data_IF_766401942970
#
_entry.id   IF_766401942970
#
_cell.length_a   1.000
_cell.length_b   1.000
_cell.length_c   1.000
_cell.angle_alpha   90.00
_cell.angle_beta   90.00
_cell.angle_gamma   90.00
#
_symmetry.space_group_name_H-M   'P 1'
#
loop_
_entity.id
_entity.type
_entity.pdbx_description
1 polymer ?
#
# COMPACT_ATOMS: atom_id res chain seq x y z
N UNK A 1 15.47 -12.29 12.86
CA UNK A 1 15.26 -10.35 13.19
C UNK A 1 13.77 -9.92 12.89
N UNK A 2 13.31 -10.27 14.98
CA UNK A 2 11.94 -9.49 14.63
C UNK A 2 11.82 -8.05 14.98
N UNK A 3 11.75 -7.27 13.90
CA UNK A 3 11.53 -5.83 14.09
C UNK A 3 10.85 -5.15 15.01
N UNK A 4 11.62 -4.91 15.99
CA UNK A 4 10.14 -4.16 17.16
C UNK A 4 9.29 -3.51 16.72
N UNK A 5 8.12 -3.42 16.95
CA UNK A 5 7.23 -1.79 16.45
C UNK A 5 7.73 -0.63 17.42
N UNK A 6 7.55 0.14 16.23
CA UNK A 6 8.10 1.70 17.29
C UNK A 6 6.62 2.17 18.49
N UNK A 7 7.00 2.48 19.42
CA UNK A 7 6.15 2.74 20.91
C UNK A 7 4.96 3.80 20.65
N UNK A 8 4.80 4.09 19.31
CA UNK A 8 3.51 5.20 18.61
C UNK A 8 2.56 4.47 18.04
N UNK A 9 2.22 2.80 18.07
CA UNK A 9 1.68 2.26 17.07
C UNK A 9 -0.39 2.50 17.70
N UNK A 10 -0.44 3.59 16.76
CA UNK A 10 -1.93 3.79 16.20
C UNK A 10 -2.51 2.58 16.17
N UNK A 11 -3.68 2.61 17.13
CA UNK A 11 -4.90 1.26 16.85
C UNK A 11 -5.00 0.96 15.66
N UNK A 12 -5.43 -0.72 15.93
CA UNK A 12 -5.10 -1.30 14.60
C UNK A 12 -6.89 -0.47 13.58
N UNK A 13 -8.20 -0.09 14.89
CA UNK A 13 -9.39 -0.55 14.77
C UNK A 13 -9.45 1.14 14.53
N UNK A 14 -8.59 2.20 14.52
CA UNK A 14 -8.81 3.70 14.20
C UNK A 14 -7.62 3.94 12.88
N UNK A 15 -8.40 5.05 11.86
CA UNK A 15 -8.07 5.98 11.47
C UNK A 15 -7.08 7.23 11.07
N UNK A 16 -6.44 7.99 10.82
CA UNK A 16 -6.31 8.86 10.72
C UNK A 16 -7.18 10.03 9.98
N UNK A 17 -7.54 11.28 10.24
CA UNK A 17 -8.92 12.09 10.09
C UNK A 17 -8.71 12.09 8.40
N UNK A 18 -7.38 12.12 8.17
CA UNK A 18 -7.83 12.56 6.60
C UNK A 18 -7.84 11.28 5.87
N UNK A 19 -9.10 11.10 4.96
CA UNK A 19 -9.37 10.64 3.88
C UNK A 19 -8.37 10.05 3.35
N UNK A 20 -8.34 8.60 2.63
CA UNK A 20 -7.15 8.02 2.08
C UNK A 20 -5.90 8.17 2.35
N UNK A 21 -5.81 8.05 3.61
CA UNK A 21 -4.20 8.34 4.30
C UNK A 21 -4.21 7.11 5.48
N UNK A 22 -4.51 5.61 5.05
CA UNK A 22 -3.88 4.46 5.71
C UNK A 22 -3.06 4.47 6.48
N UNK A 23 -3.17 4.12 7.70
CA UNK A 23 -2.06 4.09 8.66
C UNK A 23 -1.05 2.57 8.84
N UNK A 24 -1.64 1.73 8.13
CA UNK A 24 -1.15 0.76 7.87
C UNK A 24 -1.32 -0.06 5.91
N UNK A 25 -0.50 -0.63 5.51
CA UNK A 25 -0.55 -0.68 3.97
C UNK A 25 0.03 -2.74 4.29
N UNK A 26 -0.31 -2.92 3.22
CA UNK A 26 -0.28 -4.08 3.03
C UNK A 26 -0.56 -4.84 1.51
N UNK A 27 0.99 -4.99 0.97
CA UNK A 27 0.70 -5.10 -0.06
C UNK A 27 1.21 -6.73 -0.65
N UNK A 28 0.61 -7.35 -1.11
CA UNK A 28 0.08 -8.69 -1.60
C UNK A 28 0.41 -8.94 -3.40
N UNK A 29 0.69 -9.87 -3.88
CA UNK A 29 0.53 -9.80 -4.87
C UNK A 29 -0.11 -10.96 -5.67
N UNK A 30 -1.29 -11.22 -5.14
CA UNK A 30 -2.36 -11.50 -5.78
C UNK A 30 -3.44 -10.83 -5.14
N UNK A 31 -4.66 -10.70 -6.07
CA UNK A 31 -6.14 -10.10 -5.87
C UNK A 31 -6.28 -10.83 -4.94
N UNK A 32 -6.76 -12.25 -4.94
CA UNK A 32 -7.72 -13.77 -4.09
C UNK A 32 -6.74 -13.40 -3.25
N UNK A 33 -5.49 -12.97 -2.61
CA UNK A 33 -4.77 -13.05 -1.44
C UNK A 33 -5.02 -11.92 -0.59
N UNK A 34 -4.95 -10.29 -1.42
CA UNK A 34 -5.55 -9.33 -1.00
C UNK A 34 -7.20 -9.76 -0.36
N UNK A 35 -8.01 -10.07 -1.12
CA UNK A 35 -9.45 -10.17 -0.52
C UNK A 35 -9.36 -11.16 0.67
N UNK A 36 -8.83 -12.76 0.90
CA UNK A 36 -8.47 -13.20 1.76
C UNK A 36 -8.15 -12.14 2.97
N UNK A 37 -7.18 -11.79 3.19
CA UNK A 37 -6.45 -10.41 4.20
C UNK A 37 -7.49 -9.92 4.25
N UNK A 38 -7.69 -8.47 3.51
CA UNK A 38 -9.79 -7.82 3.64
C UNK A 38 -10.36 -8.77 4.74
N UNK A 39 -10.45 -9.93 4.81
CA UNK A 39 -11.77 -10.88 5.49
C UNK A 39 -11.10 -10.55 6.52
N UNK A 40 -9.86 -11.54 7.06
CA UNK A 40 -9.33 -11.51 7.91
C UNK A 40 -9.04 -10.34 9.11
N UNK A 41 -8.81 -9.03 8.07
CA UNK A 41 -8.60 -8.12 8.98
C UNK A 41 -9.90 -7.27 8.92
N UNK A 42 -11.47 -7.60 8.83
CA UNK A 42 -12.40 -7.08 8.86
C UNK A 42 -12.76 -6.85 10.75
N UNK A 43 -12.30 -7.39 11.05
CA UNK A 43 -12.30 -7.68 12.70
C UNK A 43 -12.01 -6.07 13.67
N UNK A 44 -10.60 -5.67 12.50
CA UNK A 44 -10.83 -3.94 12.85
C UNK A 44 -10.92 -2.67 12.57
N UNK A 45 -12.39 -2.99 11.27
CA UNK A 45 -13.27 -2.33 11.00
C UNK A 45 -13.87 -1.76 11.58
N UNK A 46 -14.22 0.04 12.20
CA UNK A 46 -14.69 0.77 12.30
C UNK A 46 -15.82 1.57 11.51
N UNK A 47 -16.98 2.06 12.29
CA UNK A 47 -17.62 3.27 11.57
C UNK A 47 -16.37 4.44 10.70
N UNK A 48 -15.69 4.22 11.77
CA UNK A 48 -14.21 5.65 11.34
C UNK A 48 -13.23 5.17 10.81
N UNK A 49 -12.97 3.88 10.61
CA UNK A 49 -11.88 2.85 10.02
C UNK A 49 -12.09 2.11 9.25
N UNK A 50 -12.02 2.13 7.98
CA UNK A 50 -12.02 1.20 6.76
C UNK A 50 -10.87 0.39 7.02
N UNK A 51 -10.99 -1.11 6.41
CA UNK A 51 -10.50 -1.66 6.05
C UNK A 51 -10.72 -1.59 4.67
N UNK A 52 -9.45 -1.49 3.29
CA UNK A 52 -9.83 -1.31 2.29
C UNK A 52 -9.08 -2.08 1.30
N UNK A 53 -9.72 -2.45 0.19
CA UNK A 53 -9.50 -3.46 -0.54
C UNK A 53 -9.10 -3.05 -2.14
N UNK A 54 -7.53 -2.46 -2.76
CA UNK A 54 -7.42 -2.07 -3.31
C UNK A 54 -6.61 -2.94 -4.54
N UNK A 55 -7.11 -4.01 -5.39
CA UNK A 55 -6.98 -4.48 -6.70
C UNK A 55 -7.66 -4.47 -7.77
N UNK A 56 -7.13 -4.83 -8.96
CA UNK A 56 -7.72 -4.49 -10.17
C UNK A 56 -9.07 -5.63 -11.23
N UNK A 57 -8.91 -6.74 -9.84
CA UNK A 57 -10.05 -7.68 -10.58
C UNK A 57 -11.34 -7.28 -10.75
N UNK A 58 -11.91 -6.51 -9.96
CA UNK A 58 -13.55 -5.94 -9.99
C UNK A 58 -13.79 -4.58 -9.99
N UNK A 59 -12.90 -3.59 -9.51
CA UNK A 59 -13.00 -2.41 -9.31
C UNK A 59 -12.25 -1.68 -10.13
N UNK A 60 -13.21 -0.52 -10.72
CA UNK A 60 -12.14 0.32 -11.85
C UNK A 60 -11.45 1.36 -11.33
N UNK A 61 -10.12 1.88 -11.77
CA UNK A 61 -9.49 2.85 -11.36
C UNK A 61 -10.02 3.85 -10.66
N UNK A 62 -11.06 4.75 -11.44
CA UNK A 62 -11.64 5.63 -11.30
C UNK A 62 -12.69 5.26 -10.01
N UNK A 63 -13.15 3.99 -9.78
CA UNK A 63 -14.38 3.98 -8.69
C UNK A 63 -13.07 3.93 -7.72
N UNK A 64 -11.66 2.74 -7.40
CA UNK A 64 -11.08 2.81 -6.19
C UNK A 64 -10.51 4.28 -6.21
N UNK A 65 -10.54 5.18 -7.04
CA UNK A 65 -10.27 6.92 -6.52
C UNK A 65 -11.62 7.21 -6.14
N UNK A 66 -12.98 7.33 -6.81
CA UNK A 66 -13.79 8.04 -5.61
C UNK A 66 -14.13 7.40 -4.20
N UNK A 67 -13.69 5.90 -4.36
CA UNK A 67 -13.88 5.17 -2.77
C UNK A 67 -12.47 5.91 -1.54
N UNK A 68 -11.24 6.13 -2.76
CA UNK A 68 -10.27 6.47 -1.59
C UNK A 68 -10.33 7.87 -1.11
N UNK A 69 -10.98 9.11 -2.36
CA UNK A 69 -11.01 10.29 -1.55
C UNK A 69 -12.34 10.41 -0.77
N UNK A 70 -13.30 9.90 -0.54
CA UNK A 70 -13.91 10.08 0.12
C UNK A 70 -14.06 8.87 1.71
N UNK A 71 -13.47 8.04 2.01
CA UNK A 71 -13.15 6.85 2.95
C UNK A 71 -12.34 7.72 4.27
N UNK A 72 -12.55 7.57 4.97
CA UNK A 72 -11.59 7.15 5.84
C UNK A 72 -10.67 6.17 6.38
N UNK A 73 -9.47 5.28 5.98
CA UNK A 73 -9.22 4.39 5.53
C UNK A 73 -8.25 4.16 7.05
N UNK A 74 -8.04 3.35 7.83
CA UNK A 74 -7.23 2.37 8.61
C UNK A 74 -6.19 1.93 8.38
N UNK A 75 -6.38 0.36 7.58
CA UNK A 75 -5.38 -0.55 6.73
C UNK A 75 -6.39 -0.71 5.11
N UNK A 76 -4.75 -0.18 4.44
CA UNK A 76 -5.59 -0.68 3.03
C UNK A 76 -4.31 -1.91 2.38
N UNK A 77 -5.48 -2.49 1.87
CA UNK A 77 -4.80 -4.14 1.36
C UNK A 77 -4.83 -4.16 -0.31
N UNK A 78 -3.79 -4.20 -1.11
CA UNK A 78 -3.63 -3.96 -2.19
C UNK A 78 -2.11 -4.79 -2.82
N UNK A 79 -2.75 -4.73 -4.43
CA UNK A 79 -1.43 -5.09 -5.25
C UNK A 79 -0.39 -4.21 -5.68
N UNK A 80 0.76 -4.45 -5.67
CA UNK A 80 1.92 -3.22 -6.06
C UNK A 80 1.69 -2.25 -7.16
N UNK A 81 1.24 -2.54 -8.25
CA UNK A 81 0.92 -2.11 -9.24
C UNK A 81 -0.44 -1.20 -9.08
N UNK A 82 -1.52 -1.39 -8.59
CA UNK A 82 -2.51 -0.85 -8.22
C UNK A 82 -2.55 0.24 -6.98
N UNK A 83 -1.50 0.13 -5.88
CA UNK A 83 -1.10 1.01 -4.89
C UNK A 83 -0.23 2.31 -5.85
N UNK A 84 0.20 1.67 -6.81
CA UNK A 84 1.54 2.54 -7.28
C UNK A 84 0.31 3.85 -8.00
N UNK A 85 -0.50 3.33 -8.73
CA UNK A 85 -1.88 3.94 -9.88
C UNK A 85 -2.66 4.42 -8.99
N UNK A 86 -2.43 4.40 -7.40
CA UNK A 86 -3.48 5.28 -6.69
C UNK A 86 -2.62 6.51 -5.96
N UNK A 87 -1.01 6.47 -5.62
CA UNK A 87 -0.41 6.85 -5.37
C UNK A 87 0.33 8.70 -5.77
N UNK A 88 0.05 7.57 -7.40
CA UNK A 88 0.32 8.60 -8.54
C UNK A 88 -0.94 9.56 -9.18
N UNK A 89 -0.43 10.77 -9.47
CA UNK A 89 -1.88 11.77 -9.76
C UNK A 89 -1.86 10.76 -11.20
N UNK A 90 -1.09 10.73 -12.30
CA UNK A 90 -1.22 9.72 -13.95
C UNK A 90 -1.94 8.48 -13.02
N UNK A 91 -3.53 8.28 -13.15
CA UNK A 91 -3.83 7.21 -12.98
C UNK A 91 -4.24 6.60 -13.96
N UNK A 92 -3.08 6.26 -14.95
CA UNK A 92 -3.14 5.36 -16.32
C UNK A 92 -1.42 4.95 -16.64
N UNK A 93 -1.61 3.68 -15.89
CA UNK A 93 -0.29 3.02 -16.28
C UNK A 93 0.36 2.68 -17.41
N UNK A 94 1.36 4.04 -17.81
CA UNK A 94 2.28 3.57 -18.99
C UNK A 94 3.66 4.84 -18.07
N UNK A 95 4.21 3.76 -17.17
CA UNK A 95 5.51 4.07 -16.88
C UNK A 95 6.49 3.17 -18.12
N UNK A 96 6.67 4.05 -19.00
CA UNK A 96 7.33 4.20 -20.19
C UNK A 96 8.92 4.23 -19.52
N UNK A 97 9.84 3.14 -20.00
CA UNK A 97 10.91 2.52 -19.20
C UNK A 97 11.85 3.60 -19.49
N UNK A 98 11.68 4.44 -20.32
CA UNK A 98 12.52 5.82 -21.05
C UNK A 98 12.61 7.11 -20.83
N UNK A 99 11.73 7.27 -19.53
CA UNK A 99 12.64 8.85 -18.93
C UNK A 99 12.54 8.40 -17.53
N UNK A 100 14.11 8.93 -17.74
CA UNK A 100 14.34 10.25 -16.47
C UNK A 100 13.74 11.14 -16.68
N UNK A 101 12.70 11.53 -16.17
CA UNK A 101 12.11 12.60 -15.28
C UNK A 101 12.24 12.87 -14.11
N UNK A 102 13.54 13.39 -14.31
CA UNK A 102 14.33 14.35 -13.38
C UNK A 102 13.07 15.99 -13.32
N UNK A 103 11.98 15.48 -12.76
CA UNK A 103 11.12 16.61 -12.23
C UNK A 103 11.11 16.44 -10.77
N UNK A 104 11.19 17.32 -10.27
CA UNK A 104 11.09 17.77 -8.45
C UNK A 104 9.75 17.62 -8.32
N UNK A 105 9.32 17.71 -7.13
CA UNK A 105 7.68 17.77 -6.42
C UNK A 105 7.00 16.19 -7.45
N UNK A 106 7.46 15.13 -6.16
CA UNK A 106 5.97 14.34 -6.36
C UNK A 106 4.61 14.87 -5.96
N UNK A 107 4.39 15.15 -6.70
CA UNK A 107 2.92 15.51 -6.46
C UNK A 107 2.01 14.52 -6.10
N UNK A 108 1.19 14.14 -5.28
CA UNK A 108 0.57 13.37 -4.30
C UNK A 108 -0.95 12.78 -5.21
N UNK A 109 -1.27 11.64 -5.34
CA UNK A 109 -2.17 10.46 -5.89
C UNK A 109 -3.36 10.67 -4.48
N UNK A 110 -4.14 10.13 -4.42
CA UNK A 110 -5.43 9.84 -3.88
C UNK A 110 -5.24 9.00 -2.68
N UNK A 111 -4.22 8.01 -2.92
CA UNK A 111 -3.51 7.87 -1.71
C UNK A 111 -2.48 8.39 -1.13
N UNK A 112 -2.83 9.03 0.26
CA UNK A 112 -1.58 9.53 0.77
C UNK A 112 -0.61 8.62 2.14
N UNK A 113 0.56 9.03 1.70
CA UNK A 113 1.79 8.32 2.57
C UNK A 113 1.71 9.32 3.41
N UNK A 114 1.05 9.93 4.26
CA UNK A 114 1.69 11.08 5.49
C UNK A 114 1.28 10.19 6.85
N UNK A 115 0.33 9.47 7.12
CA UNK A 115 -0.02 8.93 8.26
C UNK A 115 0.81 7.62 8.33
N UNK A 116 1.35 7.21 7.25
CA UNK A 116 1.65 5.68 6.94
C UNK A 116 2.67 5.43 8.34
N UNK A 117 2.59 4.44 9.07
CA UNK A 117 3.15 3.68 10.12
C UNK A 117 3.69 2.42 9.65
N UNK A 118 3.02 1.62 8.96
CA UNK A 118 3.40 -0.04 9.08
C UNK A 118 3.12 0.15 7.53
N UNK A 119 4.29 -1.11 6.30
CA UNK A 119 4.39 -1.29 5.65
C UNK A 119 4.78 -2.94 5.70
N UNK A 120 3.52 -3.83 5.12
CA UNK A 120 3.50 -5.23 5.37
C UNK A 120 3.73 -5.35 4.06
N UNK A 121 4.70 -6.02 3.66
CA UNK A 121 4.76 -7.25 2.27
C UNK A 121 4.36 -8.51 2.83
N UNK A 122 3.18 -9.03 2.15
CA UNK A 122 2.75 -10.38 2.00
C UNK A 122 3.74 -11.04 1.25
N UNK A 123 5.12 -12.39 1.80
CA UNK A 123 5.65 -13.08 1.12
C UNK A 123 5.20 -14.35 1.44
N UNK A 124 4.24 -14.52 2.45
CA UNK A 124 3.32 -15.78 2.34
C UNK A 124 2.72 -16.38 1.57
N UNK A 125 2.52 -16.12 0.50
CA UNK A 125 1.70 -16.42 -0.52
C UNK A 125 2.30 -16.95 -1.51
N UNK A 126 2.29 -18.30 -2.08
CA UNK A 126 2.82 -19.06 -2.84
C UNK A 126 1.49 -19.38 -3.85
N UNK A 127 1.84 -19.07 -4.85
CA UNK A 127 0.86 -19.39 -6.24
C UNK A 127 0.90 -21.30 -6.62
N UNK A 128 -0.03 -21.75 -7.67
CA UNK A 128 0.12 -22.98 -7.97
C UNK A 128 1.25 -23.23 -8.70
N UNK A 129 2.58 -22.55 -8.77
CA UNK A 129 3.55 -22.64 -9.50
C UNK A 129 4.67 -22.23 -8.52
N UNK A 130 4.51 -22.56 -7.59
CA UNK A 130 5.40 -22.45 -6.36
C UNK A 130 6.08 -20.95 -6.73
N UNK A 131 5.51 -19.92 -7.33
CA UNK A 131 6.57 -18.49 -6.63
C UNK A 131 5.57 -17.85 -6.12
N UNK A 132 6.47 -16.86 -5.36
CA UNK A 132 6.18 -15.72 -4.40
C UNK A 132 6.04 -14.45 -4.45
N UNK A 133 5.38 -13.50 -4.13
CA UNK A 133 5.61 -11.74 -4.56
C UNK A 133 6.88 -11.23 -5.31
N UNK A 134 8.21 -12.58 -4.73
CA UNK A 134 9.33 -11.87 -5.48
C UNK A 134 10.08 -12.26 -6.58
N UNK A 135 9.29 -13.60 -7.23
CA UNK A 135 9.57 -14.58 -8.07
C UNK A 135 9.21 -14.26 -9.52
N UNK A 136 8.09 -13.30 -9.61
CA UNK A 136 7.70 -12.72 -10.82
C UNK A 136 8.00 -11.24 -11.21
N UNK A 137 8.62 -11.24 -12.24
CA UNK A 137 9.20 -9.60 -12.48
C UNK A 137 7.99 -8.45 -12.52
N UNK A 138 6.38 -9.50 -12.64
CA UNK A 138 5.24 -8.15 -12.86
C UNK A 138 4.66 -7.92 -11.37
N UNK A 139 5.30 -8.89 -10.63
CA UNK A 139 4.66 -8.55 -8.48
C UNK A 139 6.21 -8.11 -8.59
N UNK A 140 7.27 -8.26 -8.90
CA UNK A 140 8.87 -7.84 -8.20
C UNK A 140 8.78 -6.49 -8.82
N UNK A 141 8.62 -5.89 -9.97
CA UNK A 141 9.21 -4.87 -10.45
C UNK A 141 8.52 -3.46 -9.48
N UNK A 142 6.98 -3.58 -9.83
CA UNK A 142 6.50 -2.77 -9.17
C UNK A 142 6.44 -2.76 -7.35
N UNK A 143 6.85 -4.04 -6.72
CA UNK A 143 7.11 -4.12 -5.17
C UNK A 143 7.77 -3.23 -4.92
N UNK A 144 9.56 -3.55 -5.81
CA UNK A 144 10.70 -2.86 -5.89
C UNK A 144 10.48 -1.54 -6.16
N UNK A 145 9.85 -0.94 -6.93
CA UNK A 145 9.59 0.27 -7.39
C UNK A 145 8.50 1.39 -6.25
N UNK A 146 7.50 0.75 -5.64
CA UNK A 146 6.71 1.08 -4.64
C UNK A 146 7.82 1.37 -3.12
N UNK A 147 8.82 0.14 -3.18
CA UNK A 147 9.64 0.60 -1.68
C UNK A 147 10.67 1.36 -2.23
N UNK A 148 11.19 1.63 -3.15
CA UNK A 148 11.96 2.80 -3.34
C UNK A 148 12.03 4.06 -3.64
N UNK A 149 10.76 4.08 -3.56
CA UNK A 149 9.65 5.68 -3.53
C UNK A 149 10.61 6.62 -2.93
N UNK A 150 11.33 7.90 -2.90
CA UNK A 150 12.23 8.58 -2.17
C UNK A 150 11.31 8.99 -0.37
N UNK A 151 10.34 9.36 -0.37
CA UNK A 151 9.29 9.66 0.36
C UNK A 151 9.06 8.06 1.31
N UNK A 152 9.46 7.58 0.35
CA UNK A 152 9.42 6.06 1.70
C UNK A 152 10.83 5.58 2.07
N UNK A 153 11.39 5.42 1.08
CA UNK A 153 13.05 5.22 1.69
C UNK A 153 13.51 6.00 2.74
N UNK A 154 13.38 7.48 3.07
CA UNK A 154 13.71 8.51 3.85
C UNK A 154 13.26 7.60 5.56
N UNK A 155 11.84 6.91 5.41
CA UNK A 155 10.95 7.09 6.82
C UNK A 155 11.32 5.87 7.30
N UNK A 156 12.20 4.29 6.55
CA UNK A 156 12.65 3.51 7.06
C UNK A 156 13.68 3.41 7.59
N UNK A 157 14.77 4.59 7.89
CA UNK A 157 15.64 4.64 8.68
C UNK A 157 15.08 6.06 9.74
N UNK A 158 13.96 6.88 9.35
CA UNK A 158 14.03 7.92 10.57
C UNK A 158 13.20 7.45 11.81
N UNK A 159 13.61 8.29 13.14
CA UNK A 159 13.37 7.90 14.23
C UNK A 159 11.79 8.71 14.40
N UNK A 160 11.81 9.54 14.07
CA UNK A 160 10.45 10.25 13.50
C UNK A 160 9.61 9.93 12.33
N UNK A 161 8.21 10.14 12.76
CA UNK A 161 7.38 9.64 11.75
C UNK A 161 7.56 8.64 10.67
N UNK A 162 8.33 7.84 11.11
CA UNK A 162 8.69 6.83 10.11
C UNK A 162 8.12 5.26 10.00
N UNK A 163 7.92 4.79 9.06
CA UNK A 163 7.55 3.46 8.67
C UNK A 163 8.16 1.98 9.00
N UNK A 164 7.58 1.60 9.85
CA UNK A 164 8.26 -0.16 9.88
C UNK A 164 7.68 -1.08 8.95
N UNK A 165 8.45 -1.57 8.19
CA UNK A 165 9.18 -2.37 6.59
C UNK A 165 8.71 -3.90 7.02
N UNK A 166 7.59 -4.76 6.87
CA UNK A 166 7.76 -5.61 7.85
C UNK A 166 7.60 -6.71 6.53
N UNK A 167 7.98 -7.78 6.55
CA UNK A 167 7.75 -9.12 5.84
C UNK A 167 7.50 -9.88 6.42
N UNK A 168 6.12 -10.51 6.27
CA UNK A 168 5.62 -11.23 6.60
C UNK A 168 5.20 -12.66 5.36
#
# INVERSE_FOLDING_TARGET
MVSKMRNKSTKLSSAPDMNGSPHTLVVTGAGIRAANLTRALRKFQTEQATVAKLFAKHIKLEEAIAFVKKTRIGIAIGTPTRLINLLDEDHGGVVSIFQVKLTSAATAGVLSLENLQRLVVDCSHIDQKRRGILDMSETQNPLIELLNRQGLKERYAASEKGVDLLFY
#
